data_IF_288706602445
#
_entry.id   IF_288706602445
#
_cell.length_a   1.000
_cell.length_b   1.000
_cell.length_c   1.000
_cell.angle_alpha   90.00
_cell.angle_beta   90.00
_cell.angle_gamma   90.00
#
_symmetry.space_group_name_H-M   'P 1'
#
loop_
_entity.id
_entity.type
_entity.pdbx_description
1 polymer ?
#
# COMPACT_ATOMS: atom_id res chain seq x y z
N UNK A 1 11.78 -34.33 38.69
CA UNK A 1 10.91 -35.39 38.89
C UNK A 1 9.63 -35.35 37.87
N UNK A 2 9.70 -36.26 37.26
CA UNK A 2 8.70 -36.51 35.77
C UNK A 2 8.87 -35.61 34.70
N UNK A 3 9.17 -35.53 33.57
CA UNK A 3 9.27 -36.75 32.28
C UNK A 3 8.06 -37.82 32.24
N UNK A 4 7.36 -37.29 30.92
CA UNK A 4 6.93 -38.59 30.43
C UNK A 4 6.70 -37.69 29.11
N UNK A 5 6.97 -38.60 27.98
CA UNK A 5 6.81 -38.33 26.74
C UNK A 5 5.83 -39.28 25.82
N UNK A 6 5.18 -38.94 25.12
CA UNK A 6 4.70 -39.91 23.65
C UNK A 6 4.05 -39.07 22.98
N UNK A 7 4.12 -38.91 21.74
CA UNK A 7 4.73 -40.07 20.52
C UNK A 7 3.86 -40.71 19.98
N UNK A 8 3.42 -40.31 18.66
CA UNK A 8 3.21 -40.92 17.25
C UNK A 8 1.83 -41.84 17.69
N UNK A 9 0.90 -41.70 16.85
CA UNK A 9 0.20 -42.84 15.27
C UNK A 9 -0.30 -41.55 14.21
N UNK A 10 0.07 -42.04 13.20
CA UNK A 10 -0.68 -42.26 11.66
C UNK A 10 -1.51 -43.02 11.42
N UNK A 11 -3.07 -43.29 11.19
CA UNK A 11 -3.35 -44.26 9.88
C UNK A 11 -4.60 -43.36 9.43
N UNK A 12 -4.06 -43.74 7.81
CA UNK A 12 -5.27 -43.92 6.62
C UNK A 12 -6.25 -44.98 6.51
N UNK A 13 -6.95 -44.72 6.33
CA UNK A 13 -7.67 -45.97 5.41
C UNK A 13 -9.45 -46.06 5.53
N UNK A 14 -9.88 -45.19 4.48
CA UNK A 14 -10.60 -45.84 2.91
C UNK A 14 -12.46 -45.92 3.61
N UNK A 15 -13.45 -45.15 3.30
CA UNK A 15 -14.50 -45.65 2.14
C UNK A 15 -15.87 -45.79 3.18
N UNK A 16 -16.83 -44.67 2.57
CA UNK A 16 -18.10 -45.30 2.28
C UNK A 16 -18.75 -44.37 0.71
N UNK A 17 -19.48 -44.54 -0.12
CA UNK A 17 -19.84 -44.13 -0.83
C UNK A 17 -20.87 -43.58 -0.83
N UNK A 18 -21.85 -42.10 -1.17
CA UNK A 18 -23.26 -42.26 -1.72
C UNK A 18 -23.15 -41.49 -2.58
N UNK A 19 -23.50 -41.88 -3.89
CA UNK A 19 -23.49 -41.47 -5.26
C UNK A 19 -25.60 -40.66 -4.80
N UNK A 20 -25.87 -39.63 -5.53
CA UNK A 20 -27.02 -39.97 -6.21
C UNK A 20 -27.19 -38.11 -7.12
N UNK A 21 -27.92 -38.49 -8.12
CA UNK A 21 -27.78 -37.73 -9.92
C UNK A 21 -28.02 -36.69 -9.66
N UNK A 22 -27.54 -35.93 -10.88
CA UNK A 22 -28.22 -34.79 -11.27
C UNK A 22 -27.49 -34.55 -12.77
N UNK A 23 -29.14 -34.40 -13.44
CA UNK A 23 -29.45 -34.53 -15.04
C UNK A 23 -28.94 -33.94 -15.90
N UNK A 24 -28.36 -34.51 -16.68
CA UNK A 24 -27.77 -33.36 -18.09
C UNK A 24 -28.46 -32.22 -18.49
N UNK A 25 -28.21 -31.18 -19.01
CA UNK A 25 -29.01 -30.07 -19.54
C UNK A 25 -29.00 -30.33 -20.98
N UNK A 26 -29.98 -30.26 -21.61
CA UNK A 26 -30.78 -30.48 -22.81
C UNK A 26 -29.17 -29.92 -24.07
N UNK A 27 -29.43 -30.38 -24.78
CA UNK A 27 -28.43 -30.60 -26.24
C UNK A 27 -29.63 -29.02 -27.40
N UNK A 28 -28.75 -28.22 -27.25
CA UNK A 28 -29.21 -27.15 -28.36
C UNK A 28 -28.40 -27.09 -29.56
N UNK A 29 -29.28 -26.74 -30.74
CA UNK A 29 -28.94 -27.11 -31.94
C UNK A 29 -28.01 -26.46 -32.69
N UNK A 30 -27.01 -27.21 -33.61
CA UNK A 30 -26.05 -26.17 -34.66
C UNK A 30 -27.18 -26.13 -35.88
N UNK A 31 -27.47 -25.05 -36.00
CA UNK A 31 -27.75 -24.42 -36.95
C UNK A 31 -26.43 -23.76 -38.26
N UNK A 32 -26.11 -24.47 -39.70
CA UNK A 32 -25.70 -24.57 -40.25
C UNK A 32 -25.44 -23.40 -40.67
N UNK A 33 -23.88 -23.14 -41.30
CA UNK A 33 -23.50 -22.11 -41.96
C UNK A 33 -24.01 -21.71 -43.14
N UNK A 34 -24.01 -20.34 -43.54
CA UNK A 34 -24.62 -20.02 -45.20
C UNK A 34 -22.59 -19.92 -46.19
N UNK A 35 -22.48 -21.24 -46.54
CA UNK A 35 -21.38 -20.66 -47.48
C UNK A 35 -21.61 -19.34 -48.93
N UNK A 36 -20.30 -18.62 -48.76
CA UNK A 36 -20.25 -17.79 -49.72
C UNK A 36 -18.58 -17.86 -50.45
N UNK A 37 -18.85 -18.05 -51.36
CA UNK A 37 -17.76 -18.10 -52.25
C UNK A 37 -17.14 -16.22 -52.51
N UNK A 38 -15.59 -16.94 -52.50
CA UNK A 38 -15.09 -16.05 -53.91
C UNK A 38 -14.82 -14.63 -53.76
N UNK A 39 -13.59 -13.78 -53.06
CA UNK A 39 -12.62 -13.59 -53.88
C UNK A 39 -11.20 -13.41 -53.05
N UNK A 40 -10.09 -13.49 -53.90
CA UNK A 40 -8.49 -13.40 -53.87
C UNK A 40 -8.66 -11.54 -53.06
N UNK A 41 -8.05 -11.78 -51.88
CA UNK A 41 -6.78 -10.72 -52.05
C UNK A 41 -5.32 -11.17 -50.63
N UNK A 42 -4.77 -10.69 -51.25
CA UNK A 42 -3.04 -10.85 -50.94
C UNK A 42 -2.53 -9.87 -50.34
N UNK A 43 -3.19 -10.03 -48.59
CA UNK A 43 -2.49 -8.76 -47.87
C UNK A 43 -1.91 -9.47 -46.73
N UNK A 44 -0.56 -9.72 -46.57
CA UNK A 44 0.28 -9.85 -46.10
C UNK A 44 0.67 -8.59 -45.05
N UNK A 45 -0.35 -8.58 -44.09
CA UNK A 45 0.29 -7.51 -42.42
C UNK A 45 0.53 -8.73 -41.08
N UNK A 46 1.68 -8.61 -41.04
CA UNK A 46 2.19 -9.32 -40.33
C UNK A 46 1.86 -8.59 -38.75
N UNK A 47 0.57 -8.73 -38.25
CA UNK A 47 -0.35 -8.25 -36.80
C UNK A 47 1.32 -9.30 -35.68
N UNK A 48 1.52 -8.59 -35.06
CA UNK A 48 2.07 -8.86 -33.74
C UNK A 48 1.04 -9.57 -33.30
N UNK A 49 1.42 -10.70 -32.31
CA UNK A 49 0.76 -11.86 -31.81
C UNK A 49 -0.40 -11.12 -31.03
N UNK A 50 -1.34 -10.60 -30.81
CA UNK A 50 -2.67 -9.46 -30.09
C UNK A 50 -1.96 -10.17 -28.01
N UNK A 51 -1.26 -9.74 -27.64
CA UNK A 51 -1.45 -9.78 -26.15
C UNK A 51 -2.72 -10.27 -25.27
N UNK A 52 -2.73 -11.44 -25.24
CA UNK A 52 -4.34 -11.40 -24.87
C UNK A 52 -4.15 -11.48 -22.49
N UNK A 53 -4.87 -10.30 -22.57
CA UNK A 53 -5.02 -10.54 -21.16
C UNK A 53 -6.12 -10.99 -20.19
N UNK A 54 -5.98 -11.44 -19.05
CA UNK A 54 -7.36 -11.60 -18.38
C UNK A 54 -7.36 -10.66 -16.86
N UNK A 55 -8.30 -10.32 -17.01
CA UNK A 55 -8.96 -9.24 -15.62
C UNK A 55 -8.87 -10.52 -14.58
N UNK A 56 -8.03 -9.93 -13.24
CA UNK A 56 -8.18 -10.60 -12.03
C UNK A 56 -8.45 -9.94 -10.94
N UNK A 57 -8.77 -10.25 -9.96
CA UNK A 57 -9.51 -8.99 -8.57
C UNK A 57 -8.28 -9.46 -7.61
N UNK A 58 -7.70 -8.48 -7.05
CA UNK A 58 -6.98 -8.54 -5.80
C UNK A 58 -8.06 -8.05 -4.58
N UNK A 59 -7.23 -8.57 -3.82
CA UNK A 59 -8.27 -8.39 -2.34
C UNK A 59 -7.12 -8.22 -1.19
N UNK A 60 -7.13 -7.03 -0.63
CA UNK A 60 -6.31 -6.68 1.04
C UNK A 60 -6.67 -6.15 1.67
N UNK A 61 -6.69 -6.67 3.08
CA UNK A 61 -7.02 -6.03 4.35
C UNK A 61 -6.13 -4.90 4.71
N UNK A 62 -7.13 -3.41 4.60
CA UNK A 62 -6.58 -2.11 4.79
C UNK A 62 -7.29 -2.01 6.56
N UNK A 63 -5.78 -1.76 7.35
CA UNK A 63 -5.64 -1.38 8.56
C UNK A 63 -5.35 0.35 9.10
N UNK A 64 -4.18 0.11 7.97
CA UNK A 64 -3.25 1.33 7.27
C UNK A 64 -3.64 2.78 6.43
N UNK A 65 -3.88 3.85 7.37
CA UNK A 65 -4.29 4.98 6.45
C UNK A 65 -3.57 5.86 6.05
N UNK A 66 -2.31 5.11 5.00
CA UNK A 66 -1.41 6.05 4.36
C UNK A 66 -1.85 7.55 4.30
N UNK A 67 -1.07 8.76 4.14
CA UNK A 67 -0.95 10.12 3.78
C UNK A 67 -0.20 10.59 2.51
N UNK A 68 -1.19 10.93 2.04
CA UNK A 68 -0.70 11.40 0.50
C UNK A 68 -0.25 13.35 0.47
N UNK A 69 0.51 13.28 -0.91
CA UNK A 69 0.92 14.76 -1.37
C UNK A 69 -0.01 16.07 -0.76
N UNK A 70 -1.71 15.25 -0.79
CA UNK A 70 -3.12 16.48 -0.35
C UNK A 70 -3.18 16.89 0.78
N UNK A 71 -1.87 15.90 2.09
CA UNK A 71 -2.20 15.93 3.42
C UNK A 71 -2.53 17.31 3.99
N UNK A 72 -3.41 17.38 4.94
CA UNK A 72 -3.55 18.88 5.67
C UNK A 72 -3.56 18.66 7.28
N UNK A 73 -2.99 20.08 7.84
CA UNK A 73 -3.17 20.04 9.37
C UNK A 73 -3.97 19.41 10.35
N UNK A 74 -5.05 18.91 9.51
CA UNK A 74 -6.38 18.70 9.94
C UNK A 74 -6.22 17.15 10.98
N UNK A 75 -5.37 16.57 10.19
CA UNK A 75 -4.85 14.73 10.47
C UNK A 75 -3.89 15.16 12.04
N UNK A 76 -4.40 15.16 12.84
CA UNK A 76 -3.92 14.81 14.06
C UNK A 76 -3.98 13.85 14.89
N UNK A 77 -3.18 13.75 16.49
CA UNK A 77 -3.98 12.19 17.24
C UNK A 77 -5.22 12.69 17.89
N UNK A 78 -6.21 12.17 18.00
CA UNK A 78 -7.74 12.11 18.87
C UNK A 78 -7.95 13.27 17.98
N UNK A 79 -7.90 13.44 17.09
CA UNK A 79 -8.63 14.35 15.56
C UNK A 79 -9.94 13.51 15.15
N UNK A 80 -11.27 14.17 15.43
CA UNK A 80 -12.29 13.48 14.89
C UNK A 80 -13.15 13.37 13.37
N UNK A 81 -13.21 12.11 12.37
CA UNK A 81 -13.48 11.96 11.55
C UNK A 81 -14.85 11.31 11.44
N UNK A 82 -15.77 11.17 9.81
CA UNK A 82 -16.66 10.68 10.00
C UNK A 82 -16.48 9.71 8.60
N UNK A 83 -16.48 8.19 8.85
CA UNK A 83 -16.85 7.35 8.04
C UNK A 83 -17.89 8.02 7.05
N UNK A 84 -17.86 8.26 5.97
CA UNK A 84 -19.25 8.06 5.21
C UNK A 84 -19.67 6.96 4.33
N UNK A 85 -20.88 6.96 3.53
CA UNK A 85 -21.00 5.66 2.63
C UNK A 85 -19.77 5.04 1.66
N UNK A 86 -19.88 3.43 2.47
CA UNK A 86 -18.40 2.73 1.97
C UNK A 86 -19.01 2.09 0.72
N UNK A 87 -19.81 2.10 0.21
CA UNK A 87 -20.31 1.23 -1.35
C UNK A 87 -19.16 1.26 -2.19
N UNK A 88 -18.38 2.36 -3.04
CA UNK A 88 -17.22 2.21 -3.56
C UNK A 88 -16.43 3.09 -3.27
N UNK A 89 -16.13 3.54 -2.18
CA UNK A 89 -14.58 4.11 -1.79
C UNK A 89 -14.66 4.54 -0.35
N UNK A 90 -13.69 4.59 0.88
CA UNK A 90 -13.54 4.91 1.88
C UNK A 90 -13.19 6.48 1.43
N UNK A 91 -14.46 7.41 2.36
CA UNK A 91 -14.21 8.49 2.23
C UNK A 91 -14.58 9.28 3.65
N UNK A 92 -13.23 9.82 4.52
CA UNK A 92 -13.56 10.05 5.33
C UNK A 92 -13.22 11.89 5.53
N UNK A 93 -14.08 12.28 5.98
CA UNK A 93 -14.97 13.95 6.44
C UNK A 93 -14.40 14.18 7.97
N UNK A 94 -13.57 15.13 7.74
CA UNK A 94 -13.25 15.96 9.39
C UNK A 94 -14.11 16.56 9.69
N UNK A 95 -14.79 16.37 11.16
CA UNK A 95 -15.68 16.38 11.52
C UNK A 95 -15.29 17.96 13.20
N UNK A 96 -15.56 18.91 13.68
CA UNK A 96 -15.63 20.00 14.72
C UNK A 96 -16.06 19.48 15.49
N UNK A 97 -15.18 18.92 16.94
CA UNK A 97 -16.02 18.82 17.98
C UNK A 97 -17.20 19.22 18.68
N UNK A 98 -18.49 18.69 18.93
CA UNK A 98 -19.39 19.53 19.32
C UNK A 98 -19.18 20.50 20.83
N UNK A 99 -18.17 20.04 21.45
CA UNK A 99 -17.11 20.84 22.78
C UNK A 99 -15.80 21.42 22.61
N UNK A 100 -15.40 21.90 23.66
CA UNK A 100 -14.11 22.38 23.68
C UNK A 100 -13.22 21.10 24.07
N UNK A 101 -12.36 20.80 23.11
CA UNK A 101 -10.89 20.02 23.30
C UNK A 101 -10.23 20.44 24.59
N UNK A 102 -9.36 19.71 25.68
CA UNK A 102 -8.69 19.55 26.38
C UNK A 102 -7.74 18.97 26.49
N UNK A 103 -6.31 18.66 27.85
CA UNK A 103 -5.39 17.85 27.01
C UNK A 103 -5.46 16.92 27.30
N UNK A 104 -4.89 15.92 26.62
CA UNK A 104 -4.60 14.40 26.50
C UNK A 104 -3.18 13.81 26.20
N UNK A 105 -2.98 12.71 26.90
CA UNK A 105 -1.24 12.23 26.91
C UNK A 105 -1.33 11.72 25.73
N UNK A 106 -0.08 12.08 25.11
CA UNK A 106 0.51 11.66 23.71
C UNK A 106 2.22 10.97 24.52
N UNK A 107 2.57 9.67 23.84
CA UNK A 107 2.85 8.82 23.77
C UNK A 107 3.82 8.17 22.94
N UNK A 108 4.38 7.42 22.91
CA UNK A 108 5.75 6.47 22.06
C UNK A 108 5.48 5.28 22.97
N UNK A 109 5.11 3.94 22.27
CA UNK A 109 5.59 2.61 22.37
C UNK A 109 7.34 2.82 22.76
N UNK A 110 7.60 2.60 23.70
CA UNK A 110 8.83 1.97 23.86
C UNK A 110 9.64 2.80 24.92
N UNK A 111 10.67 2.35 25.85
CA UNK A 111 11.70 2.40 26.36
C UNK A 111 12.32 4.18 26.30
N UNK A 112 12.55 4.69 27.76
CA UNK A 112 13.28 6.24 27.22
C UNK A 112 12.79 7.37 26.37
N UNK A 113 11.00 7.22 26.20
CA UNK A 113 10.87 8.38 25.64
C UNK A 113 9.41 8.64 26.69
N UNK A 114 9.37 10.11 27.16
CA UNK A 114 8.69 10.28 28.40
C UNK A 114 7.39 11.06 27.71
N UNK A 115 6.54 10.64 27.92
CA UNK A 115 5.29 11.35 27.62
C UNK A 115 4.73 12.58 27.94
N UNK A 116 3.93 13.72 27.07
CA UNK A 116 3.49 14.56 26.93
C UNK A 116 2.21 14.95 27.26
N UNK A 117 1.52 15.45 28.12
CA UNK A 117 0.53 16.09 27.83
C UNK A 117 -0.07 17.95 26.74
N UNK A 118 -1.06 17.96 26.36
CA UNK A 118 -1.08 18.65 25.59
C UNK A 118 -2.81 18.96 24.46
N UNK A 119 -3.14 19.92 24.42
CA UNK A 119 -4.54 19.46 23.89
C UNK A 119 -4.10 19.58 22.57
N UNK A 120 -5.01 18.30 22.04
CA UNK A 120 -4.89 17.67 20.64
C UNK A 120 -4.64 18.79 19.60
N UNK A 121 -3.49 18.67 18.53
CA UNK A 121 -3.52 19.84 17.28
C UNK A 121 -2.40 18.77 16.36
N UNK A 122 -1.96 19.35 15.69
CA UNK A 122 -0.95 18.98 14.39
C UNK A 122 0.67 19.68 14.91
N UNK A 123 0.25 20.61 15.61
CA UNK A 123 1.78 21.54 16.19
C UNK A 123 1.95 20.77 17.24
N UNK A 124 0.79 20.58 18.21
CA UNK A 124 1.33 19.64 19.27
C UNK A 124 1.91 18.19 19.20
N UNK A 125 1.57 17.42 18.24
CA UNK A 125 2.25 16.22 17.83
C UNK A 125 3.23 16.53 16.93
N UNK A 126 3.63 17.80 16.28
CA UNK A 126 4.72 17.61 15.75
C UNK A 126 6.22 18.66 16.06
N UNK A 127 5.74 19.44 17.47
CA UNK A 127 6.54 19.46 18.30
C UNK A 127 6.89 18.94 19.40
N UNK A 128 6.01 17.60 19.66
CA UNK A 128 6.20 16.66 20.81
C UNK A 128 7.26 15.22 19.54
N UNK A 129 7.24 15.26 18.48
CA UNK A 129 7.78 14.21 18.19
C UNK A 129 9.50 15.08 17.88
N UNK A 130 9.31 16.12 17.92
CA UNK A 130 10.94 16.69 17.16
C UNK A 130 11.73 16.79 18.93
N UNK A 131 10.92 17.13 19.81
CA UNK A 131 11.47 17.11 20.99
C UNK A 131 12.50 15.53 21.15
N UNK A 132 10.86 14.93 21.20
CA UNK A 132 11.33 13.25 21.33
C UNK A 132 12.34 12.65 20.69
N UNK A 133 12.24 12.84 19.57
CA UNK A 133 13.33 12.49 18.31
C UNK A 133 13.33 11.03 18.72
N UNK A 134 12.30 10.38 18.43
CA UNK A 134 12.55 8.95 18.43
C UNK A 134 13.06 7.89 17.08
N UNK A 135 14.33 7.06 17.19
CA UNK A 135 14.91 6.45 16.20
C UNK A 135 13.80 6.21 15.41
N UNK A 136 14.01 6.49 14.07
CA UNK A 136 13.74 6.33 12.56
C UNK A 136 14.72 5.41 12.30
N UNK A 137 14.71 3.65 11.58
CA UNK A 137 15.44 2.57 11.15
C UNK A 137 16.74 3.87 9.94
N UNK A 138 17.56 3.99 9.39
CA UNK A 138 18.51 4.41 8.27
C UNK A 138 18.75 3.62 7.58
N UNK A 139 18.83 2.67 7.15
CA UNK A 139 18.86 1.70 6.19
C UNK A 139 17.50 1.15 5.12
N UNK A 140 17.62 1.86 4.18
CA UNK A 140 16.45 1.04 2.80
C UNK A 140 17.41 -0.49 2.76
N UNK A 141 16.06 -1.15 2.82
CA UNK A 141 17.10 -2.38 2.31
C UNK A 141 15.73 -3.42 1.46
N UNK A 142 16.16 -3.93 0.54
CA UNK A 142 15.30 -4.20 -0.63
C UNK A 142 15.68 -6.30 0.00
N UNK A 143 14.06 -7.22 0.55
CA UNK A 143 14.35 -8.65 0.11
C UNK A 143 14.38 -8.97 -1.32
N UNK A 144 14.16 -9.77 -1.54
CA UNK A 144 13.80 -10.55 -2.78
C UNK A 144 12.51 -10.02 -3.43
N UNK A 145 13.02 -9.29 -4.60
CA UNK A 145 11.01 -8.40 -5.54
C UNK A 145 10.21 -9.89 -5.77
N UNK A 146 9.36 -9.23 -6.12
CA UNK A 146 8.40 -10.02 -7.07
C UNK A 146 7.50 -9.90 -8.11
N UNK A 147 7.34 -10.87 -8.79
CA UNK A 147 7.08 -10.30 -10.30
C UNK A 147 5.92 -9.48 -10.32
N UNK A 148 5.30 -9.25 -11.31
CA UNK A 148 3.99 -8.74 -11.89
C UNK A 148 3.82 -8.42 -12.71
N UNK A 149 2.30 -8.61 -13.55
CA UNK A 149 2.25 -7.80 -15.06
C UNK A 149 1.56 -6.56 -15.38
N UNK A 150 1.11 -6.28 -14.29
CA UNK A 150 0.57 -4.96 -14.33
C UNK A 150 0.56 -3.75 -13.26
N UNK A 151 1.23 -2.74 -13.57
CA UNK A 151 1.76 -1.53 -12.28
C UNK A 151 -0.25 -1.05 -11.80
N UNK A 152 -1.01 -2.06 -12.66
CA UNK A 152 -2.29 -1.64 -11.23
C UNK A 152 -1.98 -2.40 -9.48
N UNK A 153 -1.08 -3.46 -9.86
CA UNK A 153 -0.52 -4.21 -8.38
C UNK A 153 -0.49 -3.07 -7.36
N UNK A 154 -0.22 -1.53 -7.68
CA UNK A 154 -0.07 -0.67 -6.96
C UNK A 154 -1.18 -0.12 -5.68
N UNK A 155 -2.73 -0.33 -6.17
CA UNK A 155 -3.43 -0.30 -5.19
C UNK A 155 -4.03 -1.56 -4.66
N UNK A 156 -3.02 -2.55 -4.46
CA UNK A 156 -2.96 -2.83 -2.95
C UNK A 156 -1.73 -2.54 -2.46
N UNK A 157 -1.79 -1.43 -2.67
CA UNK A 157 -0.23 -1.50 -1.88
C UNK A 157 -0.60 0.25 -1.32
N UNK A 158 -0.83 0.88 -2.10
CA UNK A 158 -1.31 2.50 -1.75
C UNK A 158 -2.64 3.00 -1.69
N UNK A 159 -3.45 3.57 -0.79
CA UNK A 159 -4.61 3.70 -1.12
C UNK A 159 -5.33 4.46 -2.09
N UNK A 160 -6.43 4.96 -2.15
CA UNK A 160 -7.10 5.92 -3.26
C UNK A 160 -6.88 7.45 -3.18
N UNK A 161 -5.49 7.69 -3.40
CA UNK A 161 -5.26 8.79 -3.42
C UNK A 161 -4.00 9.55 -4.10
N UNK A 162 -4.01 10.95 -4.49
CA UNK A 162 -3.10 11.33 -5.08
C UNK A 162 -2.00 11.15 -6.03
N UNK A 163 -1.06 10.66 -4.80
CA UNK A 163 -0.46 9.73 -4.94
C UNK A 163 0.03 8.87 -6.08
N UNK A 164 -1.36 7.59 -5.76
CA UNK A 164 -1.61 6.58 -6.00
C UNK A 164 -1.88 6.54 -7.82
N UNK A 165 -2.88 8.06 -7.68
CA UNK A 165 -3.62 8.87 -9.22
C UNK A 165 -2.40 9.15 -9.95
N UNK A 166 -1.20 9.85 -9.67
CA UNK A 166 0.14 10.23 -9.77
C UNK A 166 1.03 8.69 -10.27
N UNK A 167 1.35 8.12 -9.94
CA UNK A 167 1.46 6.46 -9.89
C UNK A 167 1.05 5.67 -11.00
N UNK A 168 -0.28 5.48 -11.40
CA UNK A 168 -0.71 5.03 -12.29
C UNK A 168 -0.75 6.12 -13.48
N UNK A 169 -1.01 7.20 -13.38
CA UNK A 169 -0.61 7.98 -15.13
C UNK A 169 0.88 7.67 -15.30
N UNK A 170 1.64 7.98 -14.80
CA UNK A 170 3.16 7.77 -15.38
C UNK A 170 3.52 6.43 -15.64
N UNK A 171 2.43 5.03 -14.73
CA UNK A 171 2.69 3.71 -16.19
C UNK A 171 1.59 3.80 -16.89
N UNK A 172 0.96 4.38 -17.31
CA UNK A 172 -0.23 4.08 -18.27
C UNK A 172 0.60 4.88 -19.38
N UNK A 173 0.29 3.66 -20.53
CA UNK A 173 0.71 3.81 -21.78
C UNK A 173 -0.28 3.24 -22.96
N UNK A 174 -1.01 3.85 -23.42
CA UNK A 174 -2.80 3.85 -24.41
C UNK A 174 -3.27 3.23 -23.38
N UNK A 175 -3.77 3.60 -22.36
CA UNK A 175 -5.03 3.46 -21.45
C UNK A 175 -4.58 1.78 -20.90
N UNK A 176 -3.31 1.88 -20.60
CA UNK A 176 -2.87 0.29 -19.98
C UNK A 176 -1.97 0.46 -19.23
N UNK A 177 -1.70 0.08 -17.81
CA UNK A 177 -0.59 0.04 -17.43
C UNK A 177 0.13 -1.49 -17.36
N UNK A 178 -0.65 -2.38 -17.83
CA UNK A 178 0.51 -3.53 -18.14
C UNK A 178 1.62 -3.30 -18.39
N UNK A 179 2.84 -4.23 -18.06
CA UNK A 179 4.16 -3.96 -18.21
C UNK A 179 4.27 -4.02 -20.10
N UNK A 180 5.62 -4.11 -20.26
CA UNK A 180 5.70 -4.07 -21.72
C UNK A 180 7.06 -4.82 -21.87
N UNK A 181 8.16 -4.74 -21.14
CA UNK A 181 9.08 -5.96 -21.16
C UNK A 181 9.14 -7.63 -20.26
N UNK A 182 9.47 -8.04 -21.10
CA UNK A 182 9.25 -9.99 -20.62
C UNK A 182 9.18 -10.25 -19.47
N UNK A 183 10.26 -9.49 -18.81
CA UNK A 183 10.64 -9.63 -17.41
C UNK A 183 9.95 -8.06 -16.14
N UNK A 184 9.87 -8.75 -15.17
CA UNK A 184 9.57 -7.71 -13.95
C UNK A 184 9.95 -8.01 -12.37
N UNK A 185 10.01 -6.86 -11.72
CA UNK A 185 10.41 -7.69 -10.16
C UNK A 185 10.03 -6.30 -9.76
N UNK A 186 8.92 -6.52 -8.52
CA UNK A 186 8.80 -5.08 -7.32
C UNK A 186 9.01 -5.05 -5.86
N UNK A 187 9.80 -4.20 -5.68
CA UNK A 187 10.53 -4.06 -4.57
C UNK A 187 9.93 -3.36 -3.36
N UNK A 188 9.06 -3.33 -1.84
CA UNK A 188 8.36 -2.91 -1.53
C UNK A 188 9.13 -2.70 -0.18
N UNK A 189 9.41 -1.08 0.98
CA UNK A 189 9.68 -1.27 2.19
C UNK A 189 9.15 -0.03 2.89
N UNK A 190 9.49 -0.32 3.78
CA UNK A 190 8.99 0.30 5.05
C UNK A 190 9.34 0.14 6.16
N UNK A 191 9.76 1.65 6.81
CA UNK A 191 10.28 1.77 8.01
C UNK A 191 9.08 3.00 9.23
N UNK A 192 8.61 2.33 10.30
CA UNK A 192 7.96 3.37 11.16
C UNK A 192 8.04 3.30 12.27
N UNK A 193 7.62 4.45 12.83
CA UNK A 193 7.60 4.89 14.97
C UNK A 193 5.99 5.24 14.78
N UNK A 194 5.77 5.02 16.11
CA UNK A 194 4.44 5.21 16.55
C UNK A 194 3.89 6.41 17.51
N UNK A 195 3.54 7.45 17.26
CA UNK A 195 2.90 7.90 18.48
C UNK A 195 1.84 7.85 18.49
N UNK A 196 0.80 7.76 19.71
CA UNK A 196 -0.04 7.32 20.32
C UNK A 196 -1.07 8.51 20.78
N UNK A 197 -2.59 8.97 21.09
CA UNK A 197 -2.73 9.50 22.27
C UNK A 197 -3.45 8.00 22.98
N UNK A 198 -3.24 8.66 24.48
CA UNK A 198 -4.14 8.19 25.85
C UNK A 198 -5.42 8.01 25.50
N UNK A 199 -6.20 7.33 24.82
CA UNK A 199 -7.82 7.10 25.10
C UNK A 199 -8.16 7.00 26.39
N UNK A 200 -7.48 6.00 27.50
CA UNK A 200 -8.51 6.14 28.44
C UNK A 200 -7.95 7.37 29.19
N UNK A 201 -6.90 8.07 29.16
CA UNK A 201 -7.06 9.69 29.72
C UNK A 201 -7.86 10.41 28.73
N UNK A 202 -8.07 10.21 27.27
CA UNK A 202 -9.16 11.43 27.20
C UNK A 202 -10.70 10.83 27.24
N UNK A 203 -11.08 9.40 27.74
CA UNK A 203 -12.41 9.27 28.28
C UNK A 203 -12.01 9.00 29.36
N UNK A 204 -11.67 9.39 30.47
CA UNK A 204 -11.83 9.90 31.52
C UNK A 204 -12.14 11.43 31.99
N UNK A 205 -11.43 11.94 30.92
CA UNK A 205 -12.10 13.65 30.90
C UNK A 205 -12.87 14.05 29.83
N UNK A 206 -13.67 12.63 29.34
CA UNK A 206 -15.14 13.51 28.62
C UNK A 206 -15.94 13.31 29.74
N UNK A 207 -16.78 14.95 29.43
CA UNK A 207 -18.19 14.64 30.73
C UNK A 207 -19.68 13.96 29.76
N UNK A 208 -20.27 13.00 30.50
CA UNK A 208 -21.75 12.62 29.97
C UNK A 208 -22.25 13.54 29.05
N UNK A 209 -21.88 14.84 28.97
CA UNK A 209 -22.78 15.71 28.28
C UNK A 209 -21.77 15.78 26.85
N UNK A 210 -20.49 15.68 26.89
CA UNK A 210 -19.91 15.39 25.66
C UNK A 210 -19.59 14.70 25.06
N UNK A 211 -20.18 13.04 25.96
CA UNK A 211 -20.50 11.87 25.59
C UNK A 211 -22.00 11.73 24.49
N UNK A 212 -22.70 12.45 25.45
CA UNK A 212 -24.34 12.59 24.72
C UNK A 212 -24.04 13.53 23.25
N UNK A 213 -23.38 14.82 23.19
CA UNK A 213 -22.90 15.27 22.04
C UNK A 213 -22.60 14.83 20.82
N UNK A 214 -21.74 14.20 20.94
CA UNK A 214 -20.74 13.17 19.98
C UNK A 214 -22.05 11.97 19.60
N UNK A 215 -23.32 11.61 20.34
CA UNK A 215 -23.52 10.37 19.88
C UNK A 215 -24.78 11.64 19.22
N UNK A 216 -25.29 12.33 19.78
CA UNK A 216 -25.93 13.28 18.99
C UNK A 216 -25.96 13.68 17.23
N UNK A 217 -24.69 14.13 17.12
CA UNK A 217 -24.16 13.98 15.45
C UNK A 217 -24.54 13.24 14.63
N UNK A 218 -25.65 11.66 14.76
CA UNK A 218 -25.48 10.83 14.45
C UNK A 218 -25.04 10.19 12.77
N UNK A 219 -23.35 10.51 13.34
CA UNK A 219 -22.54 10.16 12.88
C UNK A 219 -21.68 9.07 12.88
N UNK A 220 -21.03 7.97 11.84
CA UNK A 220 -20.11 7.22 12.03
C UNK A 220 -18.45 7.46 12.16
N UNK A 221 -18.45 7.95 13.75
CA UNK A 221 -17.38 8.31 14.10
C UNK A 221 -16.32 7.81 14.58
N UNK A 222 -15.22 8.15 14.04
CA UNK A 222 -13.46 7.90 14.58
C UNK A 222 -13.03 8.89 15.20
N UNK A 223 -11.19 8.36 15.38
CA UNK A 223 -10.76 9.16 16.02
C UNK A 223 -9.22 8.90 15.87
N UNK A 224 -8.53 9.65 15.51
CA UNK A 224 -7.15 9.31 15.29
C UNK A 224 -6.15 9.08 15.99
N UNK A 225 -6.04 7.48 16.41
CA UNK A 225 -5.64 6.82 17.38
C UNK A 225 -4.11 6.86 17.66
N UNK A 226 -3.33 6.51 16.44
CA UNK A 226 -1.71 6.63 16.17
C UNK A 226 -1.78 7.51 14.99
N UNK A 227 -0.80 7.85 14.93
CA UNK A 227 0.01 8.35 13.54
C UNK A 227 1.14 7.65 13.67
N UNK A 228 1.57 7.41 12.60
CA UNK A 228 3.47 6.69 12.00
C UNK A 228 3.96 7.98 11.28
N UNK A 229 5.19 7.88 12.24
CA UNK A 229 6.45 8.80 11.46
C UNK A 229 7.48 7.30 10.73
N UNK A 230 8.09 8.21 9.61
CA UNK A 230 8.41 7.28 9.15
C UNK A 230 8.70 7.04 7.39
N UNK A 231 9.04 6.43 6.60
CA UNK A 231 9.49 5.70 5.45
C UNK A 231 8.59 4.93 4.76
N UNK A 232 8.09 5.11 3.56
CA UNK A 232 7.72 4.16 2.27
C UNK A 232 8.53 3.93 1.18
N UNK A 233 8.74 3.10 0.83
CA UNK A 233 8.81 3.11 -0.75
C UNK A 233 8.43 1.92 -1.59
N UNK A 234 7.92 2.16 -2.53
CA UNK A 234 7.25 1.44 -3.84
C UNK A 234 8.44 0.97 -5.22
N UNK A 235 9.52 0.15 -5.50
CA UNK A 235 9.59 0.32 -6.86
C UNK A 235 9.48 -0.70 -7.47
N UNK A 236 8.90 -0.84 -9.04
CA UNK A 236 8.57 -1.32 -9.92
C UNK A 236 9.32 -1.29 -11.20
N UNK A 237 9.80 -2.63 -11.51
CA UNK A 237 10.91 -2.49 -12.49
C UNK A 237 10.36 -3.19 -13.67
N UNK A 238 10.38 -3.31 -14.80
CA UNK A 238 10.03 -4.13 -15.84
C UNK A 238 11.29 -3.92 -16.75
N UNK A 239 11.78 -4.81 -17.19
CA UNK A 239 13.43 -5.34 -17.98
C UNK A 239 13.58 -6.71 -18.68
N UNK A 240 14.32 -6.03 -19.83
CA UNK A 240 14.59 -7.49 -21.03
C UNK A 240 15.53 -8.41 -20.34
N UNK A 241 15.98 -7.64 -19.59
CA UNK A 241 16.96 -8.92 -18.41
C UNK A 241 15.55 -10.01 -17.61
N UNK A 242 16.53 -11.21 -17.47
CA UNK A 242 15.52 -12.09 -16.33
C UNK A 242 15.28 -11.80 -14.86
N UNK A 243 14.45 -12.06 -14.66
CA UNK A 243 13.90 -11.57 -13.01
C UNK A 243 14.97 -11.95 -11.88
N UNK A 244 16.01 -12.79 -12.30
CA UNK A 244 17.10 -12.92 -11.19
C UNK A 244 18.25 -11.94 -11.60
N UNK A 245 18.35 -11.18 -12.50
CA UNK A 245 19.50 -10.43 -12.73
C UNK A 245 19.00 -8.63 -12.17
N UNK A 246 17.80 -8.54 -12.42
CA UNK A 246 16.69 -7.53 -12.26
C UNK A 246 16.90 -7.54 -10.27
N UNK A 247 16.52 -8.55 -9.65
CA UNK A 247 16.71 -8.71 -8.33
C UNK A 247 17.82 -8.69 -7.85
N UNK A 248 19.20 -9.23 -8.46
CA UNK A 248 20.42 -8.83 -8.37
C UNK A 248 20.92 -7.09 -8.01
N UNK A 249 20.69 -6.65 -9.84
CA UNK A 249 21.00 -4.78 -9.95
C UNK A 249 19.86 -4.28 -8.74
N UNK A 250 18.60 -4.43 -8.65
CA UNK A 250 17.99 -3.23 -7.69
C UNK A 250 18.09 -3.34 -6.52
N UNK A 251 18.16 -4.63 -5.77
CA UNK A 251 18.78 -4.57 -4.89
C UNK A 251 19.96 -4.03 -4.26
N UNK A 252 20.84 -4.74 -5.04
CA UNK A 252 22.18 -3.53 -4.82
C UNK A 252 22.19 -1.70 -5.04
N UNK A 253 21.23 -1.27 -6.13
CA UNK A 253 21.08 -0.09 -6.06
C UNK A 253 20.19 0.25 -4.82
N UNK A 254 19.33 -0.04 -4.07
CA UNK A 254 18.49 -0.06 -3.03
C UNK A 254 19.76 0.00 -1.56
N UNK A 255 20.41 -0.59 -1.71
CA UNK A 255 21.11 -0.91 -0.46
C UNK A 255 22.35 -0.36 -0.66
N UNK A 256 22.62 0.74 -2.07
CA UNK A 256 23.72 1.54 -2.11
C UNK A 256 25.34 0.52 -2.20
N UNK A 257 25.05 -0.70 -3.20
CA UNK A 257 26.34 -1.63 -3.38
C UNK A 257 26.32 -1.42 -4.89
N UNK A 258 27.97 -1.72 -5.09
CA UNK A 258 28.57 -1.39 -6.01
C UNK A 258 27.75 -2.42 -6.74
N UNK A 259 27.47 -2.01 -8.63
CA UNK A 259 27.10 -3.03 -9.60
C UNK A 259 28.06 -3.46 -10.53
N UNK A 260 28.09 -5.37 -10.94
CA UNK A 260 28.79 -5.52 -11.77
C UNK A 260 28.26 -5.01 -13.26
N UNK A 261 28.93 -5.39 -14.32
CA UNK A 261 28.54 -5.69 -15.38
C UNK A 261 27.51 -5.64 -15.94
N UNK A 262 26.99 -7.10 -15.63
CA UNK A 262 25.67 -7.73 -15.72
C UNK A 262 24.43 -7.01 -15.49
N UNK A 263 24.47 -6.24 -13.79
CA UNK A 263 23.91 -5.59 -13.23
C UNK A 263 23.83 -4.08 -13.94
N UNK A 264 25.01 -3.62 -14.41
CA UNK A 264 24.87 -2.47 -15.46
C UNK A 264 24.00 -2.39 -16.50
N UNK A 265 24.29 -3.77 -17.38
CA UNK A 265 23.32 -3.77 -18.47
C UNK A 265 22.05 -4.23 -18.29
N UNK A 266 21.96 -4.89 -17.06
CA UNK A 266 19.98 -5.18 -16.12
C UNK A 266 19.65 -3.57 -16.41
N UNK A 267 20.71 -2.74 -15.84
CA UNK A 267 19.54 -1.51 -15.56
C UNK A 267 19.58 -0.55 -16.90
N UNK A 268 20.65 -0.71 -17.86
CA UNK A 268 20.37 -0.12 -19.14
C UNK A 268 19.02 -0.88 -19.91
N UNK A 269 18.87 -1.57 -19.52
CA UNK A 269 17.54 -2.43 -20.41
C UNK A 269 16.12 -2.46 -19.51
N UNK A 270 16.44 -1.83 -18.31
CA UNK A 270 15.22 -1.19 -17.76
C UNK A 270 14.09 -0.12 -17.55
N UNK A 271 13.40 -0.33 -17.51
CA UNK A 271 12.19 1.11 -16.75
C UNK A 271 11.73 0.61 -15.76
N UNK A 272 12.08 1.70 -14.47
CA UNK A 272 11.78 2.24 -13.21
C UNK A 272 10.63 2.93 -13.20
N UNK A 273 9.57 2.79 -11.64
CA UNK A 273 8.72 3.43 -11.51
C UNK A 273 8.89 3.75 -9.95
N UNK A 274 9.01 4.63 -9.35
CA UNK A 274 9.10 4.55 -8.12
C UNK A 274 8.52 5.56 -7.40
N UNK A 275 7.59 4.65 -6.12
CA UNK A 275 7.18 5.51 -5.22
C UNK A 275 7.95 5.89 -3.76
N UNK A 276 7.78 7.20 -3.44
CA UNK A 276 8.14 7.42 -2.07
C UNK A 276 7.58 8.26 -1.27
N UNK A 277 7.53 7.91 -0.02
CA UNK A 277 7.07 8.67 1.05
C UNK A 277 7.92 8.51 2.13
N UNK A 278 8.42 9.62 2.39
CA UNK A 278 9.61 10.41 3.87
C UNK A 278 8.44 11.07 4.82
N UNK A 279 8.77 12.00 5.36
CA UNK A 279 8.63 12.99 6.15
C UNK A 279 7.78 14.11 5.65
N UNK A 280 8.12 15.11 4.68
CA UNK A 280 7.77 15.98 3.50
C UNK A 280 6.24 15.81 3.16
N UNK A 281 5.85 16.60 3.29
CA UNK A 281 4.71 16.92 2.55
C UNK A 281 4.13 16.02 1.39
N UNK A 282 5.12 16.32 0.31
CA UNK A 282 5.23 15.86 -0.84
C UNK A 282 5.78 14.51 -1.04
N UNK A 283 5.51 13.56 -1.90
CA UNK A 283 6.36 11.94 -2.09
C UNK A 283 6.94 12.65 -3.51
N UNK A 284 7.75 11.38 -3.29
CA UNK A 284 8.21 11.31 -4.92
C UNK A 284 7.61 10.12 -5.48
N UNK A 285 7.10 10.79 -6.78
CA UNK A 285 6.61 9.70 -7.96
C UNK A 285 7.25 10.03 -8.91
N UNK A 286 8.11 9.08 -9.47
CA UNK A 286 9.24 9.25 -10.76
C UNK A 286 9.02 8.27 -11.73
N UNK A 287 9.32 8.25 -12.75
CA UNK A 287 9.65 7.23 -13.66
C UNK A 287 11.20 7.32 -14.50
N UNK A 288 11.97 6.54 -14.25
CA UNK A 288 12.83 6.30 -15.09
C UNK A 288 13.34 5.42 -16.60
N UNK A 289 13.86 5.45 -17.51
CA UNK A 289 14.35 4.30 -18.35
C UNK A 289 16.01 4.53 -19.03
N UNK A 290 15.99 3.40 -18.83
CA UNK A 290 17.89 3.35 -19.14
C UNK A 290 18.50 3.27 -17.75
N UNK A 291 20.09 3.57 -17.74
CA UNK A 291 20.91 3.58 -17.02
C UNK A 291 20.97 4.62 -16.51
N UNK A 292 20.99 5.67 -16.99
CA UNK A 292 21.36 6.94 -16.67
C UNK A 292 20.06 7.35 -15.84
N UNK A 293 19.04 7.81 -16.48
CA UNK A 293 17.67 7.99 -15.61
C UNK A 293 17.46 7.21 -14.50
N UNK A 294 17.98 5.80 -14.24
CA UNK A 294 17.57 5.37 -13.16
C UNK A 294 18.89 5.56 -12.23
N UNK A 295 19.91 5.45 -12.57
CA UNK A 295 20.80 6.04 -11.87
C UNK A 295 20.66 7.60 -10.93
N UNK A 296 20.25 8.34 -11.30
CA UNK A 296 19.73 9.47 -11.14
C UNK A 296 18.73 9.59 -10.29
N UNK A 297 17.45 8.81 -11.09
CA UNK A 297 16.49 8.82 -9.55
C UNK A 297 16.96 8.21 -8.44
N UNK A 298 17.34 6.46 -8.75
CA UNK A 298 17.80 6.37 -7.50
C UNK A 298 18.76 7.19 -6.46
N UNK A 299 19.45 8.14 -6.94
CA UNK A 299 20.45 9.04 -5.90
C UNK A 299 19.73 10.06 -5.55
N UNK A 300 18.53 10.47 -6.07
CA UNK A 300 17.47 11.28 -5.97
C UNK A 300 16.73 10.37 -4.57
N UNK A 301 16.39 9.36 -4.80
CA UNK A 301 15.69 8.29 -3.45
C UNK A 301 16.73 8.24 -2.68
N UNK A 302 17.53 8.14 -2.83
CA UNK A 302 18.53 8.34 -1.46
C UNK A 302 18.70 9.59 -0.50
N UNK A 303 19.03 10.53 -1.44
CA UNK A 303 18.89 12.07 -0.43
C UNK A 303 17.89 12.11 0.17
N UNK A 304 16.35 11.97 -0.49
CA UNK A 304 14.81 11.99 0.16
C UNK A 304 15.27 10.83 0.83
N UNK A 305 15.91 10.03 0.84
CA UNK A 305 15.63 8.66 2.62
C UNK A 305 16.58 9.03 3.42
N UNK A 306 17.73 9.63 2.58
CA UNK A 306 18.47 10.25 4.38
C UNK A 306 18.16 11.59 4.61
N UNK A 307 17.02 12.10 4.41
CA UNK A 307 16.55 13.83 4.67
C UNK A 307 15.98 13.50 6.38
N UNK A 308 16.92 13.58 7.22
CA UNK A 308 16.79 13.67 8.75
C UNK A 308 15.99 15.29 9.26
N UNK A 309 15.94 16.26 8.46
CA UNK A 309 15.55 17.66 9.08
C UNK A 309 14.36 17.50 8.52
N UNK A 310 13.17 16.65 7.92
CA UNK A 310 12.10 16.63 7.61
C UNK A 310 11.50 15.94 7.86
N UNK A 311 12.04 14.84 8.26
CA UNK A 311 11.57 13.18 8.67
C UNK A 311 10.79 13.31 9.72
N UNK A 312 9.90 14.18 10.37
CA UNK A 312 8.89 14.67 11.26
C UNK A 312 7.88 15.37 11.12
N UNK A 313 8.08 16.15 9.77
CA UNK A 313 7.30 17.24 9.19
C UNK A 313 5.63 16.52 9.08
N UNK A 314 5.31 15.29 8.72
CA UNK A 314 3.97 14.99 8.27
C UNK A 314 4.18 13.47 8.83
N UNK A 315 3.09 13.17 9.09
CA UNK A 315 3.00 11.24 8.96
C UNK A 315 2.94 10.41 7.91
N UNK A 316 3.42 9.39 8.07
CA UNK A 316 3.54 8.40 6.79
C UNK A 316 2.36 7.82 6.86
N UNK A 317 1.79 7.21 8.08
CA UNK A 317 0.22 6.71 8.12
C UNK A 317 -0.43 6.99 9.28
N UNK A 318 -1.58 6.56 9.64
CA UNK A 318 -2.77 6.83 10.60
C UNK A 318 -3.39 5.58 10.75
N UNK A 319 -3.74 5.43 11.98
CA UNK A 319 -4.98 5.00 12.32
C UNK A 319 -5.75 5.15 12.68
N UNK A 320 -7.73 4.80 12.55
CA UNK A 320 -8.73 5.29 13.04
C UNK A 320 -9.16 4.59 13.81
N UNK A 321 -10.04 4.92 15.02
CA UNK A 321 -10.54 4.04 16.18
C UNK A 321 -11.82 4.58 16.06
N UNK A 322 -12.73 3.38 15.89
CA UNK A 322 -13.80 4.02 16.55
C UNK A 322 -14.34 4.11 17.74
N UNK A 323 -14.85 5.15 18.54
CA UNK A 323 -14.93 5.33 19.81
C UNK A 323 -13.76 4.88 20.71
N UNK A 324 -13.88 5.45 21.99
CA UNK A 324 -12.65 5.14 22.96
C UNK A 324 -12.26 3.90 23.39
N UNK A 325 -13.49 2.32 22.60
CA UNK A 325 -13.22 1.18 23.56
C UNK A 325 -12.39 0.38 22.58
N UNK A 326 -11.67 0.77 21.61
CA UNK A 326 -10.41 -0.28 21.10
C UNK A 326 -10.78 -0.59 19.61
N UNK A 327 -12.03 -0.26 18.74
CA UNK A 327 -11.94 -0.73 17.58
C UNK A 327 -11.61 0.00 15.76
N UNK A 328 -10.21 -0.20 15.57
CA UNK A 328 -9.52 -0.01 14.67
C UNK A 328 -10.46 -0.10 13.65
N UNK A 329 -10.68 0.92 12.50
CA UNK A 329 -11.21 1.15 11.51
C UNK A 329 -10.47 0.27 10.65
N UNK A 330 -11.00 -1.22 9.89
CA UNK A 330 -10.68 -2.08 9.01
C UNK A 330 -11.46 -2.19 8.24
N UNK A 331 -11.30 -2.26 6.87
CA UNK A 331 -12.32 -2.97 5.56
C UNK A 331 -11.01 -3.55 4.86
N UNK A 332 -11.47 -4.01 3.78
CA UNK A 332 -10.79 -4.94 2.43
C UNK A 332 -11.15 -3.94 1.26
N UNK A 333 -9.84 -3.70 1.12
CA UNK A 333 -9.95 -3.43 -0.63
C UNK A 333 -9.89 -4.11 -1.38
N UNK A 334 -10.48 -3.97 -2.54
CA UNK A 334 -10.53 -4.77 -3.86
C UNK A 334 -10.40 -4.33 -5.31
N UNK A 335 -9.60 -4.73 -5.43
CA UNK A 335 -8.65 -3.95 -6.88
C UNK A 335 -8.33 -4.44 -8.15
N UNK A 336 -8.73 -4.16 -9.32
CA UNK A 336 -8.49 -5.00 -10.72
C UNK A 336 -7.07 -4.54 -11.48
N UNK A 337 -6.20 -5.99 -11.57
CA UNK A 337 -5.37 -5.88 -12.25
C UNK A 337 -5.55 -6.83 -13.39
N UNK A 338 -4.35 -6.74 -14.88
CA UNK A 338 -4.07 -7.53 -15.72
C UNK A 338 -3.27 -8.62 -15.17
N UNK A 339 -3.64 -9.29 -16.52
CA UNK A 339 -2.36 -10.95 -16.15
C UNK A 339 -2.09 -11.11 -17.53
N UNK A 340 -0.96 -11.42 -17.84
CA UNK A 340 -0.80 -11.76 -19.59
C UNK A 340 -0.91 -13.60 -19.80
N UNK A 341 -1.73 -13.48 -20.57
CA UNK A 341 -2.20 -14.43 -20.62
C UNK A 341 -0.71 -15.94 -21.34
N UNK A 342 -0.32 -17.17 -20.82
CA UNK A 342 0.99 -17.76 -21.08
C UNK A 342 0.34 -18.60 -22.03
#
# INVERSE_FOLDING_TARGET
MKLIYYVFAITLCFAACSKSPLTPPPTEKEEPEPEKDGDDDDDNENESPQELYTIKQGRNSVIRHYTASDINQDLYLGSLWHLQDTTDKVILEKQKFPFPLFECALFFEGPGILSTTAIPSFKAMRDYIVAAKPAIGSQASAGSGSSFDDYALIKGILPDNVDRQKFLALATVNDSTVIRKPYSSSFNGEIATHMNIDFTDMADKMSDDDRKAMQAMNKSLYMVSSVAYGKKYVIMVESDSVRGSINSAFRKLIGRESLDKTDEETVAASKMLLYYRGGKKESLVAKADGKEDILTLINTFHQEWDDKNTQYDYPLYYYLMKDAFGVTLRYDNTYEYLVKNK
#
